data_IF_837122723982
#
_entry.id   IF_837122723982
#
_cell.length_a   1.000
_cell.length_b   1.000
_cell.length_c   1.000
_cell.angle_alpha   90.00
_cell.angle_beta   90.00
_cell.angle_gamma   90.00
#
_symmetry.space_group_name_H-M   'P 1'
#
loop_
_entity.id
_entity.type
_entity.pdbx_description
1 polymer ?
#
# COMPACT_ATOMS: atom_id res chain seq x y z
N UNK A 1 42.85 46.73 36.97
CA UNK A 1 41.38 46.92 36.09
C UNK A 1 40.70 45.86 35.28
N UNK A 2 39.73 45.72 35.93
CA UNK A 2 38.64 44.59 35.29
C UNK A 2 38.05 44.94 33.65
N UNK A 3 38.43 43.73 32.80
CA UNK A 3 37.64 44.32 31.73
C UNK A 3 36.27 42.79 31.80
N UNK A 4 35.54 43.17 32.39
CA UNK A 4 34.18 42.62 32.57
C UNK A 4 33.92 43.03 31.00
N UNK A 5 34.29 41.90 29.74
CA UNK A 5 32.93 42.37 28.43
C UNK A 5 32.01 41.62 28.74
N UNK A 6 30.71 42.05 28.54
CA UNK A 6 29.69 41.83 28.84
C UNK A 6 29.81 41.04 27.57
N UNK A 7 29.38 39.71 27.90
CA UNK A 7 29.34 38.46 26.89
C UNK A 7 27.34 38.61 27.09
N UNK A 8 27.01 39.41 26.20
CA UNK A 8 25.56 39.59 25.98
C UNK A 8 25.85 38.31 25.51
N UNK A 9 24.52 37.10 25.85
CA UNK A 9 24.34 35.93 25.78
C UNK A 9 23.65 35.93 24.19
N UNK A 10 24.33 35.70 22.92
CA UNK A 10 23.09 35.62 21.80
C UNK A 10 22.46 35.10 21.72
N UNK A 11 21.30 35.11 21.37
CA UNK A 11 20.17 33.92 21.60
C UNK A 11 20.68 33.20 20.64
N UNK A 12 20.69 31.63 20.76
CA UNK A 12 21.24 30.50 19.61
C UNK A 12 20.61 30.92 18.42
N UNK A 13 20.77 30.39 17.29
CA UNK A 13 20.38 30.84 16.43
C UNK A 13 19.37 30.04 15.54
N UNK A 14 18.76 28.27 16.15
CA UNK A 14 17.65 27.98 16.59
C UNK A 14 16.52 28.94 16.94
N UNK A 15 17.17 29.73 17.85
CA UNK A 15 16.10 30.35 18.68
C UNK A 15 15.36 31.03 17.96
N UNK A 16 16.48 32.27 16.99
CA UNK A 16 16.01 33.21 16.54
C UNK A 16 15.12 33.06 15.14
N UNK A 17 15.67 31.73 14.94
CA UNK A 17 14.77 31.28 13.58
C UNK A 17 13.29 30.99 13.96
N UNK A 18 13.50 30.23 15.27
CA UNK A 18 12.09 30.20 15.64
C UNK A 18 11.09 31.31 15.88
N UNK A 19 11.77 32.67 16.45
CA UNK A 19 11.19 33.51 16.85
C UNK A 19 11.03 33.94 15.51
N UNK A 20 11.67 34.24 14.52
CA UNK A 20 11.42 34.80 13.19
C UNK A 20 9.93 34.27 12.65
N UNK A 21 9.93 33.13 12.15
CA UNK A 21 9.42 32.12 11.36
C UNK A 21 7.82 32.44 12.53
N UNK A 22 8.09 32.01 13.73
CA UNK A 22 6.39 32.84 14.25
C UNK A 22 6.10 34.24 14.27
N UNK A 23 7.22 35.45 14.13
CA UNK A 23 6.82 36.88 13.77
C UNK A 23 6.35 37.27 12.45
N UNK A 24 6.82 36.01 11.00
CA UNK A 24 6.09 36.36 10.24
C UNK A 24 5.65 35.51 9.94
N UNK A 25 4.99 34.63 10.35
CA UNK A 25 4.32 33.08 10.10
C UNK A 25 3.10 33.78 9.05
N UNK A 26 2.54 34.73 8.59
CA UNK A 26 1.33 35.26 8.19
C UNK A 26 2.62 35.93 6.47
N UNK A 27 3.32 36.11 6.86
CA UNK A 27 3.84 36.54 5.29
C UNK A 27 4.87 35.54 4.67
N UNK A 28 4.98 34.71 5.39
CA UNK A 28 5.63 32.95 5.22
C UNK A 28 4.64 31.90 4.17
N UNK A 29 3.33 32.29 4.85
CA UNK A 29 2.59 31.41 4.51
C UNK A 29 1.84 31.76 3.15
N UNK A 30 2.08 33.09 3.36
CA UNK A 30 1.49 33.72 1.72
C UNK A 30 2.22 33.36 0.53
N UNK A 31 3.76 33.74 1.01
CA UNK A 31 5.04 33.56 -0.21
C UNK A 31 4.78 31.85 -0.45
N UNK A 32 4.60 30.81 0.16
CA UNK A 32 4.34 29.24 0.17
C UNK A 32 3.18 28.98 -1.02
N UNK A 33 1.49 29.73 -0.32
CA UNK A 33 0.54 29.32 -0.82
C UNK A 33 0.80 29.79 -2.83
N UNK A 34 1.58 30.59 -2.78
CA UNK A 34 2.13 31.07 -4.50
C UNK A 34 2.64 29.75 -5.15
N UNK A 35 3.56 29.02 -4.31
CA UNK A 35 4.26 28.36 -4.45
C UNK A 35 3.84 27.04 -5.59
N UNK A 36 4.39 26.11 -6.21
CA UNK A 36 3.94 25.18 -7.35
C UNK A 36 3.06 24.14 -5.72
N UNK A 37 4.29 23.68 -4.68
CA UNK A 37 3.81 22.79 -3.91
C UNK A 37 2.25 23.29 -3.52
N UNK A 38 1.96 23.66 -3.19
CA UNK A 38 0.73 24.45 -2.54
C UNK A 38 -0.68 24.67 -3.76
N UNK A 39 0.01 25.28 -4.50
CA UNK A 39 -1.31 25.50 -6.13
C UNK A 39 -1.40 24.20 -6.59
N UNK A 40 -0.56 22.95 -6.61
CA UNK A 40 -1.13 21.66 -7.16
C UNK A 40 -1.85 21.02 -6.22
N UNK A 41 -1.83 21.07 -4.54
CA UNK A 41 -2.10 20.56 -3.59
C UNK A 41 -3.96 21.14 -3.26
N UNK A 42 -3.74 21.98 -3.14
CA UNK A 42 -4.67 22.77 -2.68
C UNK A 42 -5.83 23.51 -4.01
N UNK A 43 -6.41 22.69 -4.55
CA UNK A 43 -7.20 22.97 -6.02
C UNK A 43 -8.40 23.46 -5.99
N UNK A 44 -8.82 23.95 -4.51
CA UNK A 44 -10.34 24.18 -3.65
C UNK A 44 -9.97 25.96 -3.46
N UNK A 45 -9.06 26.00 -2.93
CA UNK A 45 -8.56 27.77 -2.67
C UNK A 45 -7.69 28.30 -2.51
N UNK A 46 -7.14 29.50 -2.53
CA UNK A 46 -5.87 30.23 -1.59
C UNK A 46 -5.42 29.92 -0.14
N UNK A 47 -7.01 30.31 0.39
CA UNK A 47 -7.09 30.85 1.68
C UNK A 47 -6.69 29.36 2.31
N UNK A 48 -7.21 28.07 1.97
CA UNK A 48 -6.68 26.78 2.21
C UNK A 48 -5.19 26.55 2.05
N UNK A 49 -4.12 26.72 1.17
CA UNK A 49 -3.19 27.15 1.24
C UNK A 49 -2.43 28.07 1.91
N UNK A 50 -2.75 29.22 2.19
CA UNK A 50 -2.13 30.07 3.35
C UNK A 50 -2.63 29.17 4.53
N UNK A 51 -3.80 28.90 4.90
CA UNK A 51 -3.93 27.96 6.30
C UNK A 51 -3.03 27.24 6.52
N UNK A 52 -2.56 26.46 5.46
CA UNK A 52 -1.81 25.01 5.52
C UNK A 52 -0.24 25.51 5.92
N UNK A 53 0.04 26.80 5.14
CA UNK A 53 1.56 27.70 5.02
C UNK A 53 1.62 27.82 6.36
N UNK A 54 0.69 28.48 7.60
CA UNK A 54 0.29 28.77 8.35
C UNK A 54 0.70 28.06 9.55
N UNK A 55 0.22 26.45 9.27
CA UNK A 55 0.49 25.41 10.05
C UNK A 55 1.80 25.02 9.86
N UNK A 56 2.53 24.85 8.67
CA UNK A 56 3.74 24.21 8.55
C UNK A 56 4.80 24.90 8.95
N UNK A 57 4.59 26.69 9.00
CA UNK A 57 5.38 27.58 9.69
C UNK A 57 5.63 27.38 11.07
N UNK A 58 4.11 27.42 11.77
CA UNK A 58 3.86 26.79 13.25
C UNK A 58 4.77 25.80 13.39
N UNK A 59 4.87 24.88 12.81
CA UNK A 59 5.16 23.30 13.23
C UNK A 59 7.10 23.70 12.91
N UNK A 60 7.44 24.14 12.04
CA UNK A 60 9.16 24.56 11.72
C UNK A 60 9.39 25.85 13.18
N UNK A 61 8.43 26.47 13.48
CA UNK A 61 8.91 27.24 14.66
C UNK A 61 9.43 26.40 16.06
N UNK A 62 8.14 25.81 15.98
CA UNK A 62 8.58 24.90 17.19
C UNK A 62 9.34 23.50 17.15
N UNK A 63 10.19 23.64 15.96
CA UNK A 63 11.07 22.55 15.93
C UNK A 63 12.25 23.15 16.48
N UNK A 64 12.46 24.36 16.06
CA UNK A 64 13.13 25.34 15.62
C UNK A 64 13.27 25.63 17.00
N UNK A 65 12.57 26.20 18.03
CA UNK A 65 12.27 26.43 19.60
C UNK A 65 13.15 25.25 20.50
N UNK A 66 12.88 23.99 19.86
CA UNK A 66 13.54 22.96 20.45
C UNK A 66 15.11 22.30 19.99
N UNK A 67 15.71 23.37 19.72
CA UNK A 67 16.65 23.22 19.10
C UNK A 67 16.91 21.61 18.16
N UNK A 68 15.90 21.39 17.82
CA UNK A 68 16.04 19.87 16.79
C UNK A 68 16.52 19.97 15.67
N UNK A 69 16.98 20.71 15.00
CA UNK A 69 16.59 21.30 13.47
C UNK A 69 16.77 20.11 12.65
N UNK A 70 17.72 19.09 12.79
CA UNK A 70 18.23 18.32 11.90
C UNK A 70 17.52 16.77 12.55
N UNK A 71 16.46 16.85 13.29
CA UNK A 71 15.85 15.49 13.58
C UNK A 71 14.57 15.37 13.35
N UNK A 72 14.35 14.84 12.29
CA UNK A 72 12.87 14.16 11.22
C UNK A 72 11.97 14.00 12.34
N UNK A 73 12.38 13.03 13.71
CA UNK A 73 11.46 12.55 14.79
C UNK A 73 11.12 14.15 15.11
N UNK A 74 11.25 14.96 15.50
CA UNK A 74 11.11 15.84 16.04
C UNK A 74 9.69 15.99 16.30
N UNK A 75 8.66 16.27 17.58
CA UNK A 75 7.45 16.23 17.84
C UNK A 75 6.77 17.79 16.61
N UNK A 76 7.25 18.49 16.26
CA UNK A 76 6.44 19.92 15.72
C UNK A 76 6.65 19.08 13.87
N UNK A 77 7.26 17.87 13.40
CA UNK A 77 7.14 16.95 12.14
C UNK A 77 5.17 16.45 12.14
N UNK A 78 5.33 16.57 13.92
CA UNK A 78 3.85 15.38 13.68
C UNK A 78 3.11 16.00 12.47
N UNK A 79 2.30 17.15 12.95
CA UNK A 79 1.34 18.11 12.59
C UNK A 79 1.66 18.09 11.31
N UNK A 80 2.96 18.65 10.49
CA UNK A 80 3.24 17.98 9.05
C UNK A 80 3.37 16.99 8.24
N UNK A 81 3.54 16.19 9.22
CA UNK A 81 3.28 14.60 8.55
C UNK A 81 1.77 14.28 8.46
N UNK A 82 0.73 14.74 8.86
CA UNK A 82 -0.89 14.42 8.83
C UNK A 82 -1.32 15.58 7.95
N UNK A 83 -0.68 16.59 7.83
CA UNK A 83 -0.73 17.46 6.57
C UNK A 83 -0.48 17.06 5.04
N UNK A 84 0.80 16.50 5.09
CA UNK A 84 0.57 15.96 3.95
C UNK A 84 0.44 14.52 3.87
N UNK A 85 0.47 13.23 4.65
CA UNK A 85 -0.82 12.54 4.66
C UNK A 85 -1.89 12.77 4.02
N UNK A 86 -2.67 13.46 4.46
CA UNK A 86 -4.03 13.88 3.41
C UNK A 86 -3.92 14.27 2.15
N UNK A 87 -2.50 15.07 2.04
CA UNK A 87 -2.48 15.49 0.99
C UNK A 87 -1.72 14.56 -0.03
N UNK A 88 -1.07 13.80 0.04
CA UNK A 88 -0.90 12.74 -0.68
C UNK A 88 -1.90 11.34 -0.86
N UNK A 89 -2.79 11.35 -0.14
CA UNK A 89 -3.97 10.67 -0.09
C UNK A 89 -4.65 11.01 -0.99
N UNK A 90 -5.05 12.61 -1.46
CA UNK A 90 -5.87 13.30 -2.44
C UNK A 90 -4.82 13.67 -3.75
N UNK A 91 -3.86 13.48 -3.76
CA UNK A 91 -2.87 13.61 -5.10
C UNK A 91 -3.10 12.11 -5.64
N UNK A 92 -3.08 10.69 -4.97
CA UNK A 92 -2.73 9.56 -5.41
C UNK A 92 -4.49 9.59 -6.19
N UNK A 93 -5.30 9.76 -5.46
CA UNK A 93 -6.67 9.47 -6.03
C UNK A 93 -7.14 10.28 -7.04
N UNK A 94 -5.89 11.37 -7.43
CA UNK A 94 -6.33 12.13 -8.81
C UNK A 94 -5.32 11.55 -9.86
N UNK A 95 -4.23 10.57 -9.59
CA UNK A 95 -3.03 9.95 -10.35
C UNK A 95 -2.47 11.21 -10.62
N UNK A 96 -2.07 11.76 -9.41
CA UNK A 96 -1.43 13.08 -10.06
C UNK A 96 0.70 12.53 -9.18
N UNK A 97 1.28 12.75 -10.37
CA UNK A 97 2.86 12.33 -10.32
C UNK A 97 3.61 13.27 -8.71
N UNK A 98 4.39 12.43 -8.11
CA UNK A 98 4.85 12.51 -6.70
C UNK A 98 6.52 12.81 -6.77
N UNK A 99 6.56 12.69 -8.63
CA UNK A 99 8.65 13.10 -9.20
C UNK A 99 9.12 14.29 -8.76
N UNK A 100 8.21 15.05 -8.65
CA UNK A 100 8.18 16.61 -8.30
C UNK A 100 8.32 17.38 -7.24
N UNK A 101 8.17 16.46 -6.17
CA UNK A 101 7.54 16.82 -4.72
C UNK A 101 9.15 17.47 -4.03
N UNK A 102 9.96 16.76 -4.00
CA UNK A 102 11.17 17.05 -2.92
C UNK A 102 11.44 18.36 -3.77
N UNK A 103 11.51 18.79 -4.97
CA UNK A 103 12.08 19.71 -5.55
C UNK A 103 11.43 20.95 -5.16
N UNK A 104 9.74 20.57 -5.26
CA UNK A 104 8.33 21.85 -4.97
C UNK A 104 8.87 22.19 -3.50
N UNK A 105 9.18 21.12 -2.68
CA UNK A 105 9.70 21.50 -1.09
C UNK A 105 11.04 22.13 -1.22
N UNK A 106 12.23 22.08 -1.89
CA UNK A 106 13.17 22.79 -1.81
C UNK A 106 12.99 24.55 -2.47
N UNK A 107 12.17 24.36 -3.49
CA UNK A 107 12.06 25.49 -3.85
C UNK A 107 11.07 26.42 -2.88
N UNK A 108 10.25 26.12 -1.42
CA UNK A 108 9.94 27.00 -0.24
C UNK A 108 11.08 27.27 0.26
N UNK A 109 12.35 27.13 0.35
CA UNK A 109 13.16 27.46 0.93
C UNK A 109 13.69 29.03 0.72
N UNK A 110 13.90 29.42 -0.40
CA UNK A 110 14.52 30.65 -0.69
C UNK A 110 13.69 31.59 -0.65
N UNK A 111 11.98 31.62 -0.92
CA UNK A 111 10.96 33.01 -0.27
C UNK A 111 11.10 33.40 1.23
N UNK A 112 11.50 32.06 2.07
CA UNK A 112 11.30 32.28 3.39
C UNK A 112 13.01 32.52 3.97
N UNK A 113 14.23 32.13 2.96
CA UNK A 113 15.65 32.68 3.25
C UNK A 113 15.70 34.29 2.97
N UNK A 114 15.38 34.61 1.65
CA UNK A 114 15.23 36.31 1.52
C UNK A 114 14.69 36.83 2.84
N UNK A 115 12.89 36.30 3.14
CA UNK A 115 12.57 37.33 4.42
C UNK A 115 13.36 37.41 5.80
N UNK A 116 14.37 36.43 5.90
CA UNK A 116 14.98 36.04 6.87
C UNK A 116 16.20 37.17 6.95
N UNK A 117 17.00 37.22 5.61
CA UNK A 117 17.77 38.03 5.13
C UNK A 117 17.47 39.48 5.55
N UNK A 118 15.98 39.86 5.38
CA UNK A 118 15.60 40.77 5.40
C UNK A 118 15.83 41.93 6.61
N UNK A 119 15.80 40.55 7.47
CA UNK A 119 15.54 40.79 9.43
C UNK A 119 16.73 41.55 9.49
N UNK A 120 18.07 41.58 8.88
CA UNK A 120 19.57 41.84 9.44
C UNK A 120 20.03 43.35 8.78
N UNK A 121 20.37 44.51 9.33
CA UNK A 121 21.28 45.44 8.94
C UNK A 121 22.03 45.03 7.77
N UNK A 122 22.97 43.90 8.07
CA UNK A 122 23.92 43.39 7.55
C UNK A 122 23.87 41.86 7.06
N UNK A 123 23.32 41.86 5.68
CA UNK A 123 22.73 40.32 5.61
C UNK A 123 24.09 39.59 5.50
N UNK A 124 25.43 40.04 5.51
CA UNK A 124 26.87 38.87 5.20
C UNK A 124 27.32 39.21 6.74
N UNK A 125 26.84 39.87 7.76
CA UNK A 125 27.47 39.73 9.18
C UNK A 125 27.25 38.05 9.79
N UNK A 126 28.22 37.90 10.58
CA UNK A 126 28.01 36.33 11.08
C UNK A 126 27.40 35.32 11.46
N UNK A 127 26.21 36.77 12.29
CA UNK A 127 25.03 36.34 13.06
C UNK A 127 23.95 35.79 11.76
N UNK A 128 23.71 36.49 10.98
CA UNK A 128 22.90 36.43 9.55
C UNK A 128 22.81 35.18 9.21
N UNK A 129 24.70 35.09 8.61
CA UNK A 129 24.87 33.77 8.13
C UNK A 129 24.31 31.91 9.06
N UNK A 130 24.43 32.63 10.14
CA UNK A 130 24.57 31.51 11.15
C UNK A 130 22.93 31.02 11.17
N UNK A 131 21.65 31.66 11.38
CA UNK A 131 20.42 31.73 11.00
C UNK A 131 20.09 31.50 10.06
N UNK A 132 20.75 31.83 8.47
CA UNK A 132 20.53 31.26 7.25
C UNK A 132 21.02 29.53 7.16
N UNK A 133 21.90 29.47 7.85
CA UNK A 133 22.37 28.19 7.87
C UNK A 133 21.42 26.79 8.75
N UNK A 134 20.94 27.90 9.97
CA UNK A 134 19.87 26.60 10.77
C UNK A 134 18.39 26.88 9.76
N UNK A 135 18.37 27.74 9.60
CA UNK A 135 16.86 27.98 8.70
C UNK A 135 17.12 26.52 7.43
N UNK A 136 18.53 26.56 6.65
CA UNK A 136 18.92 25.54 5.40
C UNK A 136 18.80 24.51 6.01
N UNK A 137 19.26 23.92 7.30
CA UNK A 137 19.14 23.05 8.24
C UNK A 137 17.73 22.25 8.21
N UNK A 138 16.52 23.33 8.94
CA UNK A 138 15.58 22.72 9.17
C UNK A 138 14.92 22.82 7.83
N UNK A 139 15.13 23.28 7.07
CA UNK A 139 14.29 23.12 5.37
C UNK A 139 15.00 21.60 4.94
N UNK A 140 15.81 21.53 4.82
CA UNK A 140 16.45 20.47 4.76
C UNK A 140 15.87 19.24 4.91
N UNK A 141 15.55 19.07 6.21
CA UNK A 141 14.77 18.36 7.78
C UNK A 141 13.50 18.06 7.00
N UNK A 142 12.67 19.13 6.86
CA UNK A 142 11.51 19.52 6.03
C UNK A 142 11.67 18.91 4.82
N UNK A 143 12.05 18.96 4.09
CA UNK A 143 12.42 18.14 2.89
C UNK A 143 12.56 16.08 2.77
N UNK A 144 13.04 16.18 3.80
CA UNK A 144 13.30 14.66 4.36
C UNK A 144 12.06 13.97 4.71
N UNK A 145 11.26 14.56 5.82
CA UNK A 145 10.04 14.12 6.61
C UNK A 145 9.09 14.35 5.48
N UNK A 146 9.10 15.36 4.25
CA UNK A 146 7.99 15.06 3.14
C UNK A 146 8.37 13.67 2.61
N UNK A 147 9.55 13.37 2.19
CA UNK A 147 9.78 12.67 1.18
C UNK A 147 9.54 11.05 1.82
N UNK A 148 10.18 10.98 3.17
CA UNK A 148 9.17 9.60 4.34
C UNK A 148 8.16 9.58 4.24
N UNK A 149 7.47 10.31 4.50
CA UNK A 149 5.90 10.46 4.54
C UNK A 149 5.31 10.25 3.02
N UNK A 150 6.11 10.67 2.37
CA UNK A 150 5.39 10.04 0.82
C UNK A 150 5.13 8.83 0.04
N UNK A 151 6.55 8.01 0.54
CA UNK A 151 7.01 7.20 0.78
C UNK A 151 6.43 6.11 0.86
N UNK A 152 6.23 6.19 2.42
CA UNK A 152 5.45 5.36 3.44
C UNK A 152 3.85 5.63 2.81
N UNK A 153 3.26 6.38 2.42
CA UNK A 153 2.50 6.60 2.00
C UNK A 153 1.62 5.69 0.82
N UNK A 154 2.78 5.76 -0.02
CA UNK A 154 2.68 4.87 -1.40
C UNK A 154 3.04 3.55 -1.13
N UNK A 155 3.68 3.08 -0.19
CA UNK A 155 3.65 1.54 0.33
C UNK A 155 2.43 0.92 1.15
N UNK A 156 1.68 2.05 1.63
CA UNK A 156 0.39 1.42 2.37
C UNK A 156 -0.59 1.13 0.92
N UNK A 157 -0.75 2.04 -0.01
CA UNK A 157 -1.62 1.94 -1.05
C UNK A 157 -1.25 0.41 -2.33
N UNK A 158 -0.36 0.60 -2.05
CA UNK A 158 0.96 -0.85 -2.66
C UNK A 158 0.48 -1.72 -2.14
N UNK A 159 0.23 -2.43 -0.52
CA UNK A 159 -0.24 -3.15 0.52
C UNK A 159 -1.56 -3.93 0.11
N UNK A 160 -2.51 -2.39 0.54
CA UNK A 160 -4.28 -2.22 -0.28
C UNK A 160 -4.63 -3.04 -0.97
N UNK A 161 -3.92 -2.49 -2.46
CA UNK A 161 -4.26 -3.06 -3.59
C UNK A 161 -3.65 -4.46 -3.55
N UNK A 162 -2.66 -4.91 -3.50
CA UNK A 162 -2.10 -6.50 -2.79
C UNK A 162 -3.39 -7.22 -2.76
N UNK A 163 -3.73 -6.58 -1.00
CA UNK A 163 -4.73 -7.73 -0.45
C UNK A 163 -5.88 -7.40 -1.01
N UNK A 164 -6.26 -6.63 -1.65
CA UNK A 164 -7.85 -6.71 -2.73
C UNK A 164 -7.57 -7.29 -4.03
N UNK A 165 -6.26 -7.57 -4.44
CA UNK A 165 -6.05 -8.58 -5.58
C UNK A 165 -5.75 -10.05 -4.89
N UNK A 166 -5.59 -9.94 -3.65
CA UNK A 166 -5.67 -11.39 -2.89
C UNK A 166 -6.63 -11.97 -2.32
N UNK A 167 -7.91 -11.03 -1.95
CA UNK A 167 -9.61 -11.10 -2.03
C UNK A 167 -10.08 -11.58 -2.97
N UNK A 168 -9.92 -10.84 -4.63
CA UNK A 168 -10.42 -11.26 -5.32
C UNK A 168 -10.07 -12.83 -6.03
N UNK A 169 -8.57 -13.16 -5.57
CA UNK A 169 -7.99 -14.21 -6.56
C UNK A 169 -8.33 -15.63 -5.98
N UNK A 170 -9.32 -16.08 -5.56
CA UNK A 170 -10.04 -17.31 -5.27
C UNK A 170 -11.17 -17.44 -4.78
N UNK A 171 -11.65 -16.83 -5.81
CA UNK A 171 -13.52 -17.54 -6.05
C UNK A 171 -13.92 -18.36 -5.66
N UNK A 172 -14.42 -18.99 -4.72
CA UNK A 172 -15.24 -20.66 -4.95
C UNK A 172 -16.39 -20.09 -5.48
N UNK A 173 -16.68 -21.20 -6.66
CA UNK A 173 -17.71 -20.90 -7.54
C UNK A 173 -18.86 -21.84 -7.20
N UNK A 174 -20.08 -21.61 -7.54
CA UNK A 174 -21.50 -22.87 -7.90
C UNK A 174 -21.12 -23.13 -8.59
N UNK A 175 -20.59 -24.34 -9.43
CA UNK A 175 -21.16 -24.96 -10.90
C UNK A 175 -22.14 -25.44 -10.97
N UNK A 176 -22.39 -26.35 -9.66
CA UNK A 176 -24.13 -26.96 -10.57
C UNK A 176 -24.91 -27.26 -8.69
N UNK A 177 -25.89 -27.57 -8.79
CA UNK A 177 -26.58 -28.12 -7.24
C UNK A 177 -25.78 -28.99 -6.44
N UNK A 178 -24.90 -28.99 -5.27
CA UNK A 178 -24.10 -29.46 -4.63
C UNK A 178 -22.62 -29.65 -4.46
N UNK A 179 -22.48 -28.81 -6.03
CA UNK A 179 -21.32 -28.92 -6.78
C UNK A 179 -20.76 -27.29 -6.61
N UNK A 180 -19.50 -27.20 -5.96
CA UNK A 180 -18.44 -26.44 -5.62
C UNK A 180 -17.12 -26.32 -6.69
N UNK A 181 -16.23 -25.07 -7.34
CA UNK A 181 -15.01 -25.39 -7.57
C UNK A 181 -14.30 -24.25 -7.11
N UNK A 182 -13.00 -23.91 -6.61
CA UNK A 182 -12.21 -23.24 -6.66
C UNK A 182 -11.19 -23.10 -7.80
N UNK A 183 -11.26 -22.45 -8.91
CA UNK A 183 -9.93 -22.20 -9.53
C UNK A 183 -8.79 -21.54 -9.24
N UNK A 184 -7.44 -22.55 -8.73
CA UNK A 184 -6.38 -21.57 -8.65
C UNK A 184 -5.15 -21.22 -10.05
N UNK A 185 -5.04 -19.79 -10.05
CA UNK A 185 -4.38 -19.33 -11.17
C UNK A 185 -3.18 -18.50 -10.06
N UNK A 186 -1.92 -18.68 -10.95
CA UNK A 186 -0.68 -18.02 -10.47
C UNK A 186 -0.11 -18.45 -9.20
N UNK A 187 1.01 -17.95 -8.92
CA UNK A 187 1.77 -18.88 -7.68
C UNK A 187 1.00 -19.62 -6.67
N UNK A 188 1.39 -20.18 -6.07
CA UNK A 188 0.77 -20.78 -5.07
C UNK A 188 1.70 -20.31 -3.54
N UNK A 189 1.01 -19.80 -2.90
CA UNK A 189 1.94 -20.04 -1.46
C UNK A 189 1.35 -20.59 0.01
N UNK A 190 2.12 -20.59 1.02
CA UNK A 190 1.40 -21.29 2.04
C UNK A 190 0.27 -20.46 2.50
N UNK A 191 0.38 -19.11 2.48
CA UNK A 191 -0.79 -18.23 3.21
C UNK A 191 -2.12 -17.70 2.27
N UNK A 192 -1.78 -17.77 1.04
CA UNK A 192 -2.82 -18.52 0.26
C UNK A 192 -3.17 -19.86 0.02
N UNK A 193 -2.52 -20.50 -0.02
CA UNK A 193 -2.54 -22.38 0.23
C UNK A 193 -4.10 -22.15 1.68
N UNK A 194 -3.68 -21.42 3.02
CA UNK A 194 -4.77 -21.50 3.63
C UNK A 194 -6.02 -20.50 3.28
N UNK A 195 -5.94 -19.46 2.96
CA UNK A 195 -6.97 -19.06 2.40
C UNK A 195 -8.03 -19.57 1.23
N UNK A 196 -7.38 -20.19 0.78
CA UNK A 196 -8.46 -21.71 -0.77
C UNK A 196 -9.02 -22.70 0.79
N UNK A 197 -7.87 -22.94 1.72
CA UNK A 197 -8.84 -24.34 2.36
C UNK A 197 -10.10 -23.74 3.26
N UNK A 198 -9.76 -22.42 3.51
CA UNK A 198 -10.87 -21.62 4.27
C UNK A 198 -12.01 -21.80 3.31
N UNK A 199 -11.61 -21.22 2.58
CA UNK A 199 -13.07 -20.19 1.39
C UNK A 199 -13.61 -21.78 1.57
N UNK A 200 -13.18 -22.33 0.70
CA UNK A 200 -13.64 -23.71 -0.08
C UNK A 200 -14.38 -24.51 1.25
N UNK A 201 -13.81 -24.80 2.51
CA UNK A 201 -14.67 -25.18 3.86
C UNK A 201 -16.02 -24.82 4.20
N UNK A 202 -16.01 -23.25 3.99
CA UNK A 202 -16.91 -22.30 4.53
C UNK A 202 -18.13 -22.30 3.23
N UNK A 203 -17.64 -22.74 1.73
CA UNK A 203 -18.51 -22.58 0.41
C UNK A 203 -19.13 -23.91 0.73
N UNK A 204 -18.53 -25.28 1.12
CA UNK A 204 -19.01 -26.66 1.15
C UNK A 204 -20.57 -26.69 2.12
N UNK A 205 -20.02 -25.70 3.47
CA UNK A 205 -21.07 -25.15 4.61
C UNK A 205 -22.16 -25.17 3.99
N UNK A 206 -22.09 -23.65 3.38
CA UNK A 206 -22.95 -22.92 2.69
C UNK A 206 -23.80 -23.39 1.37
N UNK A 207 -23.05 -23.79 1.12
CA UNK A 207 -23.87 -24.63 -0.35
C UNK A 207 -24.10 -26.07 -0.25
N UNK A 208 -23.88 -26.71 0.67
CA UNK A 208 -24.54 -27.83 1.51
C UNK A 208 -24.13 -28.71 0.01
N UNK A 209 -22.55 -28.21 -0.08
CA UNK A 209 -22.12 -29.17 -1.46
C UNK A 209 -21.45 -30.80 -1.09
N UNK A 210 -21.47 -31.91 -2.08
CA UNK A 210 -21.20 -33.08 -2.13
C UNK A 210 -19.92 -32.70 -2.75
N UNK A 211 -19.87 -32.15 -3.90
CA UNK A 211 -18.84 -32.36 -4.47
C UNK A 211 -18.09 -31.06 -4.56
N UNK A 212 -16.57 -31.03 -4.53
CA UNK A 212 -15.98 -30.34 -4.29
C UNK A 212 -14.71 -30.11 -5.26
N UNK A 213 -14.62 -29.52 -6.81
CA UNK A 213 -13.76 -29.20 -7.37
C UNK A 213 -12.37 -28.18 -7.28
N UNK A 214 -11.39 -28.85 -6.88
CA UNK A 214 -9.81 -27.72 -6.68
C UNK A 214 -9.32 -28.02 -8.27
N UNK A 215 -9.09 -27.24 -9.17
CA UNK A 215 -8.77 -26.46 -10.27
C UNK A 215 -7.52 -26.23 -10.03
N UNK A 216 -6.27 -26.88 -10.21
CA UNK A 216 -5.21 -26.62 -10.39
C UNK A 216 -4.29 -26.28 -11.68
N UNK A 217 -5.11 -25.84 -12.86
CA UNK A 217 -4.57 -26.31 -13.99
C UNK A 217 -4.02 -24.69 -14.26
N UNK A 218 -4.35 -23.50 -13.94
CA UNK A 218 -3.44 -22.00 -13.77
C UNK A 218 -2.70 -22.33 -12.71
N UNK A 219 -1.79 -23.20 -12.44
CA UNK A 219 -1.07 -23.37 -10.85
C UNK A 219 0.64 -24.15 -12.05
N UNK A 220 1.32 -23.05 -11.86
CA UNK A 220 2.40 -23.39 -12.69
C UNK A 220 3.65 -24.41 -12.12
N UNK A 221 3.75 -24.31 -10.69
CA UNK A 221 4.60 -25.09 -9.88
C UNK A 221 3.82 -25.02 -8.26
N UNK A 222 4.46 -25.81 -7.53
CA UNK A 222 4.10 -26.34 -6.69
C UNK A 222 4.89 -26.59 -5.55
N UNK A 223 5.93 -26.39 -4.42
CA UNK A 223 6.71 -26.64 -3.42
C UNK A 223 6.00 -27.39 -2.54
N UNK A 224 6.76 -28.36 -1.78
CA UNK A 224 6.18 -29.44 -0.81
C UNK A 224 5.18 -28.68 0.01
N UNK A 225 5.32 -28.10 0.36
CA UNK A 225 4.66 -27.05 1.83
C UNK A 225 2.81 -27.03 1.55
N UNK A 226 2.74 -26.43 -0.13
CA UNK A 226 2.18 -25.97 -1.21
C UNK A 226 1.47 -27.59 -1.26
N UNK A 227 1.78 -28.57 -1.24
CA UNK A 227 1.52 -29.70 -2.01
C UNK A 227 0.91 -30.32 -0.73
N UNK A 228 1.41 -30.51 0.54
CA UNK A 228 0.81 -30.80 1.81
C UNK A 228 -0.52 -30.20 1.80
N UNK A 229 -0.20 -28.54 1.95
CA UNK A 229 -1.86 -27.72 2.12
C UNK A 229 -2.55 -28.34 0.98
N UNK A 230 -2.55 -28.30 -0.12
CA UNK A 230 -3.64 -29.14 -0.82
C UNK A 230 -4.32 -30.41 -0.64
N UNK A 231 -3.28 -31.11 0.24
CA UNK A 231 -3.44 -32.61 0.60
C UNK A 231 -4.58 -32.53 1.80
N UNK A 232 -4.11 -31.49 2.95
CA UNK A 232 -5.23 -31.19 4.00
C UNK A 232 -6.47 -30.22 3.64
N UNK A 233 -6.67 -29.53 2.62
CA UNK A 233 -7.85 -29.40 2.00
C UNK A 233 -8.44 -30.68 1.66
N UNK A 234 -7.89 -31.57 0.78
CA UNK A 234 -8.44 -32.59 0.47
C UNK A 234 -9.32 -33.27 1.64
N UNK A 235 -8.15 -33.55 2.50
CA UNK A 235 -8.81 -34.39 3.59
C UNK A 235 -9.69 -33.68 4.43
N UNK A 236 -9.74 -32.30 4.88
CA UNK A 236 -10.92 -31.59 5.71
C UNK A 236 -11.70 -31.48 4.97
N UNK A 237 -11.97 -31.22 3.39
CA UNK A 237 -13.59 -31.53 2.78
C UNK A 237 -14.27 -32.63 3.10
N UNK A 238 -13.19 -33.85 2.85
CA UNK A 238 -14.01 -35.22 3.53
C UNK A 238 -14.18 -35.27 4.61
N UNK A 239 -13.98 -34.80 5.57
CA UNK A 239 -14.13 -35.08 6.94
C UNK A 239 -15.32 -33.99 7.00
N UNK A 240 -16.15 -33.19 6.07
CA UNK A 240 -17.11 -32.36 6.25
C UNK A 240 -17.90 -33.28 5.20
N UNK A 241 -17.89 -34.17 4.35
CA UNK A 241 -18.94 -35.36 3.85
C UNK A 241 -18.37 -34.28 2.60
N UNK A 242 -17.81 -34.21 2.06
CA UNK A 242 -17.75 -33.50 0.68
C UNK A 242 -16.59 -34.48 -0.26
N UNK A 243 -16.89 -35.02 -1.23
CA UNK A 243 -16.43 -35.54 -2.22
C UNK A 243 -15.20 -35.13 -2.80
N UNK A 244 -13.78 -34.52 -2.58
CA UNK A 244 -12.73 -33.71 -3.10
C UNK A 244 -12.07 -34.00 -4.57
N UNK A 245 -12.42 -33.30 -5.58
CA UNK A 245 -11.55 -33.52 -6.72
C UNK A 245 -10.45 -32.71 -6.94
N UNK A 246 -9.20 -33.03 -7.55
CA UNK A 246 -8.43 -32.16 -7.95
C UNK A 246 -8.28 -31.88 -10.10
N UNK A 247 -8.38 -31.44 -10.28
CA UNK A 247 -7.84 -31.34 -11.67
C UNK A 247 -6.82 -30.47 -12.15
N UNK A 248 -6.89 -30.52 -13.43
CA UNK A 248 -5.73 -30.33 -14.11
C UNK A 248 -3.99 -30.27 -13.73
N UNK A 249 -3.66 -31.34 -13.29
CA UNK A 249 -2.28 -31.60 -12.53
C UNK A 249 -1.36 -31.68 -13.90
N UNK A 250 -0.52 -30.68 -13.85
CA UNK A 250 0.89 -30.56 -14.74
C UNK A 250 1.54 -31.86 -14.77
N UNK A 251 2.17 -32.07 -15.59
CA UNK A 251 3.53 -33.08 -14.80
C UNK A 251 4.59 -33.06 -14.36
N UNK A 252 4.84 -31.46 -14.20
CA UNK A 252 5.48 -31.16 -13.34
C UNK A 252 5.45 -31.10 -11.73
N UNK A 253 4.00 -30.69 -11.77
CA UNK A 253 2.94 -30.99 -10.08
C UNK A 253 3.17 -32.38 -10.07
N UNK A 254 3.09 -33.27 -10.60
CA UNK A 254 2.63 -34.44 -10.76
C UNK A 254 4.12 -35.50 -10.17
N UNK A 255 5.04 -34.97 -11.27
CA UNK A 255 6.64 -34.67 -10.48
C UNK A 255 7.14 -34.96 -9.05
N UNK A 256 6.83 -33.53 -8.57
CA UNK A 256 7.33 -33.40 -7.18
C UNK A 256 6.37 -33.89 -5.96
N UNK A 257 4.95 -33.84 -6.50
CA UNK A 257 4.34 -34.97 -5.43
C UNK A 257 4.76 -36.41 -5.62
N UNK A 258 5.14 -36.73 -6.43
CA UNK A 258 5.91 -38.16 -6.36
C UNK A 258 7.05 -38.06 -5.75
N UNK A 259 7.81 -37.34 -5.70
CA UNK A 259 9.40 -36.89 -5.14
C UNK A 259 8.89 -37.22 -3.78
N UNK A 260 7.61 -36.38 -3.30
CA UNK A 260 7.86 -35.62 -2.15
C UNK A 260 6.99 -37.18 -1.05
N UNK A 261 6.69 -37.99 -1.96
CA UNK A 261 6.53 -39.34 -1.14
C UNK A 261 4.85 -38.80 -0.76
N UNK A 262 4.40 -38.24 -1.19
CA UNK A 262 2.87 -37.70 -0.90
C UNK A 262 1.75 -38.96 -1.63
N UNK A 263 1.09 -39.59 -1.04
CA UNK A 263 0.27 -40.83 -1.01
C UNK A 263 -1.36 -39.91 -2.09
N UNK A 264 -1.42 -39.99 -2.97
CA UNK A 264 -2.36 -39.56 -3.73
C UNK A 264 -3.48 -40.46 -4.19
N UNK A 265 -3.49 -42.01 -3.47
CA UNK A 265 -4.19 -43.24 -3.57
C UNK A 265 -5.70 -42.80 -3.36
N UNK A 266 -6.11 -42.01 -2.51
CA UNK A 266 -7.27 -41.88 -2.06
C UNK A 266 -7.77 -40.41 -2.43
N UNK A 267 -7.16 -39.62 -3.26
CA UNK A 267 -7.35 -38.14 -3.90
C UNK A 267 -7.87 -38.60 -5.65
N UNK A 268 -9.32 -37.98 -5.60
CA UNK A 268 -10.07 -38.09 -6.71
C UNK A 268 -9.39 -37.29 -7.92
N UNK A 269 -8.64 -37.64 -8.71
CA UNK A 269 -7.84 -36.84 -10.04
C UNK A 269 -8.81 -37.07 -10.80
N UNK A 270 -8.60 -35.44 -11.86
CA UNK A 270 -9.33 -35.50 -13.28
C UNK A 270 -8.24 -34.57 -14.22
N UNK A 271 -8.26 -35.03 -15.64
CA UNK A 271 -7.68 -34.36 -16.28
C UNK A 271 -8.11 -32.70 -16.78
N UNK A 272 -9.36 -32.37 -16.28
CA UNK A 272 -9.42 -30.82 -16.31
C UNK A 272 -10.61 -31.20 -15.91
N UNK A 273 -10.95 -29.53 -15.72
CA UNK A 273 -12.29 -28.91 -15.03
C UNK A 273 -13.33 -29.32 -15.48
N UNK A 274 -13.58 -29.68 -16.79
CA UNK A 274 -14.69 -30.28 -17.26
C UNK A 274 -14.79 -31.90 -16.90
N UNK A 275 -13.65 -32.58 -16.69
CA UNK A 275 -13.72 -33.74 -16.83
C UNK A 275 -14.60 -34.12 -14.98
N UNK A 276 -14.11 -33.32 -14.39
CA UNK A 276 -14.33 -33.06 -12.70
C UNK A 276 -15.79 -33.10 -12.66
N UNK A 277 -15.97 -31.96 -13.37
CA UNK A 277 -17.26 -31.49 -13.53
C UNK A 277 -18.33 -32.85 -13.91
N UNK A 278 -18.06 -33.12 -15.19
CA UNK A 278 -19.10 -34.15 -15.92
C UNK A 278 -19.11 -35.40 -14.76
N UNK A 279 -17.44 -35.55 -13.85
CA UNK A 279 -17.83 -36.69 -12.90
C UNK A 279 -18.98 -36.52 -11.75
N UNK A 280 -18.91 -35.50 -11.21
CA UNK A 280 -19.70 -34.63 -9.98
C UNK A 280 -21.14 -35.08 -10.01
N UNK A 281 -21.38 -34.87 -11.86
CA UNK A 281 -22.94 -34.80 -12.25
C UNK A 281 -22.99 -36.33 -12.56
N UNK A 282 -21.99 -36.76 -13.13
CA UNK A 282 -22.81 -38.44 -13.34
C UNK A 282 -23.23 -39.17 -11.90
N UNK A 283 -22.16 -38.80 -11.07
CA UNK A 283 -22.87 -39.37 -9.38
C UNK A 283 -23.82 -38.56 -8.91
N UNK A 284 -24.28 -37.81 -9.48
CA UNK A 284 -25.89 -37.32 -9.00
C UNK A 284 -27.06 -37.52 -9.68
N UNK A 285 -26.42 -38.89 -11.08
CA UNK A 285 -27.27 -38.99 -12.21
C UNK A 285 -27.65 -38.32 -13.05
N UNK A 286 -27.15 -37.01 -13.56
CA UNK A 286 -26.92 -36.07 -14.54
C UNK A 286 -26.05 -36.45 -15.83
N UNK A 287 -26.86 -36.67 -17.04
CA UNK A 287 -25.45 -36.89 -18.08
C UNK A 287 -25.85 -35.96 -18.64
N UNK A 288 -24.36 -35.40 -19.40
CA UNK A 288 -24.45 -34.59 -20.23
C UNK A 288 -24.58 -34.68 -21.53
N UNK A 289 -25.67 -34.81 -22.19
CA UNK A 289 -25.55 -35.26 -23.51
C UNK A 289 -25.79 -34.29 -25.02
N UNK A 290 -24.91 -34.42 -25.86
CA UNK A 290 -24.60 -33.36 -26.76
C UNK A 290 -26.33 -33.34 -27.55
N UNK A 291 -26.65 -31.62 -27.68
CA UNK A 291 -27.91 -31.58 -27.94
C UNK A 291 -28.13 -32.28 -29.56
N UNK A 292 -29.00 -33.05 -29.59
CA UNK A 292 -29.22 -33.80 -31.22
C UNK A 292 -30.04 -32.61 -31.94
N UNK A 293 -29.41 -31.94 -32.41
CA UNK A 293 -30.08 -31.08 -33.61
C UNK A 293 -30.69 -32.04 -34.57
N UNK A 294 -31.95 -32.35 -34.43
CA UNK A 294 -32.26 -32.91 -35.49
C UNK A 294 -32.62 -31.82 -36.86
N UNK A 295 -31.94 -32.10 -37.78
CA UNK A 295 -32.15 -31.45 -39.35
C UNK A 295 -33.45 -31.82 -39.60
N UNK A 296 -34.81 -31.48 -39.42
CA UNK A 296 -35.70 -31.50 -40.05
C UNK A 296 -35.78 -30.96 -41.25
N UNK A 297 -35.79 -31.33 -42.48
CA UNK A 297 -35.99 -31.29 -43.49
C UNK A 297 -36.69 -30.38 -43.68
N UNK A 298 -36.20 -28.93 -44.37
CA UNK A 298 -37.16 -28.49 -45.80
C UNK A 298 -37.40 -29.07 -46.41
N UNK A 299 -38.26 -29.76 -47.29
CA UNK A 299 -38.77 -30.26 -48.32
C UNK A 299 -39.27 -28.76 -48.62
#
# INVERSE_FOLDING_TARGET
>A
MSVSEENAEQEPPAQQVSAFLERRREQVAQRWADAALFRTVFTVSRDEAVEAGRSVAAALAAVAAAGRLDDIRAPGFEAVRDQLGRMAASRGRMGIDTDGLADEVAALREPVTDLLRAEFPDPNAPEAQECVLALTVLMGTLRLVVLETTVSAGEEVIARQREQLHEVATPVIKLWESTVAVPLIGTLDSARSQTVMESLLDAIVAERARYAILDITGVPTVDSLVAQHLMKTVAAARLMGAECIVSGIRPAIAQTIVQLGIDLGTVLTRASLADALAYALSRQGVEIAPLRTDSAGVR
#
